data_IF_000814026906
#
_entry.id   IF_000814026906
#
_cell.length_a   1.000
_cell.length_b   1.000
_cell.length_c   1.000
_cell.angle_alpha   90.00
_cell.angle_beta   90.00
_cell.angle_gamma   90.00
#
_symmetry.space_group_name_H-M   'P 1'
#
loop_
_entity.id
_entity.type
_entity.pdbx_description
1 polymer ?
#
# COMPACT_ATOMS: atom_id res chain seq x y z
N UNK A 1 -12.15 -8.42 25.33
CA UNK A 1 -11.77 -7.28 25.70
C UNK A 1 -12.50 -6.40 24.49
N UNK A 2 -13.02 -5.33 24.98
CA UNK A 2 -14.14 -4.19 23.91
C UNK A 2 -12.95 -3.53 23.52
N UNK A 3 -13.40 -3.48 22.10
CA UNK A 3 -12.60 -2.93 21.28
C UNK A 3 -13.14 -1.31 20.91
N UNK A 4 -13.07 -0.24 21.11
CA UNK A 4 -13.58 1.26 21.45
C UNK A 4 -13.09 1.91 19.44
N UNK A 5 -12.86 1.03 18.82
CA UNK A 5 -12.57 1.69 17.09
C UNK A 5 -13.83 2.28 16.38
N UNK A 6 -13.31 3.09 15.68
CA UNK A 6 -14.74 3.89 15.09
C UNK A 6 -14.80 3.51 13.82
N UNK A 7 -14.04 3.02 13.06
CA UNK A 7 -14.08 2.74 11.78
C UNK A 7 -13.14 1.66 11.62
N UNK A 8 -13.16 0.64 12.07
CA UNK A 8 -12.49 -0.54 11.75
C UNK A 8 -12.33 -1.00 10.75
N UNK A 9 -10.78 -1.34 10.06
CA UNK A 9 -10.83 -1.97 9.19
C UNK A 9 -9.88 -2.97 8.91
N UNK A 10 -9.48 -4.52 8.27
CA UNK A 10 -9.11 -5.79 8.34
C UNK A 10 -7.67 -5.58 7.18
N UNK A 11 -6.45 -5.92 7.34
CA UNK A 11 -5.63 -6.53 6.03
C UNK A 11 -5.40 -7.64 6.66
N UNK A 12 -5.26 -8.98 5.41
CA UNK A 12 -4.62 -10.38 6.37
C UNK A 12 -3.56 -11.03 4.72
N UNK A 13 -2.50 -11.49 5.73
CA UNK A 13 -1.53 -12.04 4.96
C UNK A 13 -0.82 -13.26 5.36
N UNK A 14 -1.12 -14.78 4.92
CA UNK A 14 -0.44 -15.44 5.36
C UNK A 14 -0.94 -16.02 6.72
N UNK A 15 -0.50 -16.05 8.00
CA UNK A 15 -1.14 -16.25 9.14
C UNK A 15 -1.22 -15.25 10.40
N UNK A 16 -1.30 -13.87 9.68
CA UNK A 16 -1.41 -12.70 10.24
C UNK A 16 -2.41 -11.96 9.73
N UNK A 17 -3.57 -11.48 10.79
CA UNK A 17 -4.48 -10.49 10.10
C UNK A 17 -4.42 -9.31 11.18
N UNK A 18 -4.50 -8.18 10.61
CA UNK A 18 -4.90 -6.97 11.79
C UNK A 18 -5.91 -6.21 11.62
N UNK A 19 -6.13 -5.52 12.54
CA UNK A 19 -7.36 -4.71 12.62
C UNK A 19 -7.18 -3.39 13.16
N UNK A 20 -7.62 -2.33 12.50
CA UNK A 20 -6.75 -0.66 12.98
C UNK A 20 -8.29 0.04 12.22
N UNK A 21 -7.77 1.41 13.31
CA UNK A 21 -8.67 2.20 13.40
C UNK A 21 -8.43 3.23 12.27
N UNK A 22 -9.15 3.39 11.61
CA UNK A 22 -9.12 4.35 10.33
C UNK A 22 -9.52 5.79 10.84
N UNK A 23 -8.98 6.63 10.88
CA UNK A 23 -8.79 8.10 11.61
C UNK A 23 -8.29 7.82 12.97
N UNK A 24 -8.91 6.86 13.77
CA UNK A 24 -7.55 6.67 14.98
C UNK A 24 -6.28 6.58 14.75
N UNK A 25 -5.89 5.98 16.20
CA UNK A 25 -4.68 5.59 16.70
C UNK A 25 -4.13 3.94 16.94
N UNK A 26 -5.14 3.39 17.08
CA UNK A 26 -4.76 1.98 17.30
C UNK A 26 -5.09 0.69 16.31
N UNK A 27 -4.01 -0.54 16.12
CA UNK A 27 -3.61 -1.08 15.18
C UNK A 27 -3.19 -2.06 16.21
N UNK A 28 -4.02 -3.59 16.12
CA UNK A 28 -3.86 -4.88 16.74
C UNK A 28 -3.59 -6.02 15.49
N UNK A 29 -2.62 -6.89 15.81
CA UNK A 29 -2.26 -7.61 15.10
C UNK A 29 -2.26 -9.19 15.90
N UNK A 30 -3.19 -10.13 14.95
CA UNK A 30 -3.52 -11.72 15.57
C UNK A 30 -2.84 -12.61 14.79
N UNK A 31 -2.97 -13.67 15.28
CA UNK A 31 -2.70 -14.92 14.27
C UNK A 31 -4.11 -15.69 14.94
N UNK A 32 -4.29 -17.21 14.70
CA UNK A 32 -4.66 -18.38 15.13
C UNK A 32 -4.87 -18.69 16.77
N UNK A 33 -3.48 -18.15 16.69
CA UNK A 33 -3.32 -18.12 18.50
C UNK A 33 -3.68 -17.64 19.55
N UNK A 34 -4.03 -16.04 18.70
CA UNK A 34 -4.51 -14.79 19.59
C UNK A 34 -3.66 -13.62 18.99
N UNK A 35 -3.53 -12.92 19.56
CA UNK A 35 -3.22 -11.27 19.79
C UNK A 35 -1.92 -11.23 20.04
N UNK A 36 -0.91 -11.26 19.03
CA UNK A 36 0.40 -11.05 18.85
C UNK A 36 1.46 -9.66 19.06
N UNK A 37 0.70 -8.37 18.89
CA UNK A 37 0.74 -7.46 18.92
C UNK A 37 -0.24 -6.60 18.99
N UNK A 38 -0.04 -5.29 19.92
CA UNK A 38 -0.75 -3.93 19.55
C UNK A 38 0.15 -3.04 19.18
N UNK A 39 -0.18 -2.28 18.67
CA UNK A 39 0.66 -0.81 18.11
C UNK A 39 -0.29 0.39 18.08
N UNK A 40 -0.42 1.17 18.83
CA UNK A 40 -0.62 2.85 19.15
C UNK A 40 0.27 3.64 18.05
N UNK A 41 -0.28 4.46 17.16
CA UNK A 41 0.86 5.61 16.63
C UNK A 41 0.40 7.29 17.15
N UNK A 42 1.18 8.03 16.47
CA UNK A 42 1.39 9.38 17.05
C UNK A 42 -0.06 10.20 16.11
N UNK A 43 0.21 9.53 15.18
CA UNK A 43 -0.80 10.51 14.14
C UNK A 43 -1.91 9.22 13.61
N UNK A 44 -2.78 9.85 13.55
CA UNK A 44 -3.75 9.02 12.67
C UNK A 44 -3.37 8.03 11.52
N UNK A 45 -4.14 7.13 11.90
CA UNK A 45 -3.88 5.81 10.92
C UNK A 45 -4.95 6.21 9.40
N UNK A 46 -4.63 6.11 8.02
CA UNK A 46 -5.25 5.95 7.17
C UNK A 46 -5.35 4.56 6.65
N UNK A 47 -4.15 4.03 6.48
CA UNK A 47 -4.29 2.47 5.93
C UNK A 47 -3.33 1.94 6.71
N UNK A 48 -3.58 0.77 6.69
CA UNK A 48 -2.30 -0.70 7.26
C UNK A 48 -2.58 -1.88 6.77
N UNK A 49 -1.71 -2.51 6.46
CA UNK A 49 -1.24 -3.77 5.92
C UNK A 49 -0.11 -4.47 6.57
N UNK A 50 -0.39 -5.82 6.38
CA UNK A 50 0.46 -6.87 6.83
C UNK A 50 1.19 -7.58 5.86
N UNK A 51 2.54 -8.26 5.75
CA UNK A 51 3.06 -9.28 4.87
C UNK A 51 2.45 -10.59 5.66
N UNK A 52 3.27 -11.91 5.19
CA UNK A 52 2.94 -12.90 5.45
C UNK A 52 4.52 -13.64 6.26
N UNK A 53 5.01 -12.58 6.43
CA UNK A 53 6.19 -12.78 7.50
C UNK A 53 6.18 -12.01 8.98
N UNK A 54 4.86 -10.94 8.70
CA UNK A 54 4.57 -10.11 10.19
C UNK A 54 4.89 -8.84 10.05
N UNK A 55 5.80 -8.22 9.20
CA UNK A 55 5.80 -7.02 9.10
C UNK A 55 4.80 -5.97 8.56
N UNK A 56 4.44 -5.06 9.42
CA UNK A 56 2.93 -3.93 9.56
C UNK A 56 3.35 -3.02 8.71
N UNK A 57 2.76 -2.61 8.00
CA UNK A 57 3.36 -1.11 7.23
C UNK A 57 2.15 -0.23 7.66
N UNK A 58 2.30 0.42 8.19
CA UNK A 58 0.77 1.65 8.41
C UNK A 58 0.94 3.21 7.91
N UNK A 59 0.52 3.44 7.30
CA UNK A 59 0.40 4.84 6.76
C UNK A 59 -0.35 5.89 7.65
N UNK A 60 0.29 6.99 8.16
CA UNK A 60 -0.49 7.48 8.98
C UNK A 60 -0.25 9.27 8.72
N UNK A 61 -0.77 10.21 8.79
CA UNK A 61 -0.94 11.88 7.91
C UNK A 61 -1.17 12.64 9.31
N UNK A 62 -0.29 14.06 9.01
CA UNK A 62 -0.49 14.98 9.92
C UNK A 62 -0.68 16.27 8.25
N UNK A 63 -0.81 17.43 9.02
CA UNK A 63 -1.63 18.43 8.22
C UNK A 63 -0.55 18.52 6.96
N UNK A 64 0.35 18.05 6.75
CA UNK A 64 0.94 18.59 5.38
C UNK A 64 1.71 17.60 4.68
N UNK A 65 1.74 16.11 5.29
CA UNK A 65 2.63 15.13 4.91
C UNK A 65 2.01 13.84 5.48
N UNK A 66 2.35 13.25 4.59
CA UNK A 66 2.08 11.57 5.54
C UNK A 66 3.47 10.95 5.91
N UNK A 67 3.59 9.86 6.40
CA UNK A 67 4.35 9.00 6.76
C UNK A 67 3.98 7.49 6.69
N UNK A 68 4.79 6.36 6.26
CA UNK A 68 4.72 5.03 5.87
C UNK A 68 5.69 4.93 6.94
N UNK A 69 5.03 4.02 8.03
CA UNK A 69 5.50 3.86 9.27
C UNK A 69 6.03 1.92 9.50
N UNK A 70 6.72 1.38 9.78
CA UNK A 70 6.89 -0.01 10.01
C UNK A 70 7.55 -0.62 11.17
N UNK A 71 6.71 -1.74 11.70
CA UNK A 71 6.31 -2.44 12.48
C UNK A 71 7.03 -3.67 12.37
N UNK A 72 7.42 -4.67 13.57
CA UNK A 72 7.53 -6.14 13.22
C UNK A 72 6.29 -6.99 13.79
N UNK A 73 6.64 -7.95 13.89
CA UNK A 73 5.30 -9.07 14.10
C UNK A 73 5.41 -8.81 15.72
N UNK A 74 6.13 -8.35 16.69
CA UNK A 74 5.98 -8.13 18.22
C UNK A 74 5.32 -6.67 17.92
N UNK A 75 5.15 -5.92 17.13
CA UNK A 75 4.77 -4.41 17.34
C UNK A 75 5.82 -3.30 17.73
N UNK A 76 7.26 -3.90 17.45
CA UNK A 76 8.16 -3.19 17.35
C UNK A 76 8.21 -2.50 16.32
N UNK A 77 8.65 -0.78 16.58
CA UNK A 77 8.71 -0.05 15.42
C UNK A 77 10.13 -0.29 14.61
N UNK A 78 10.33 -0.52 13.41
CA UNK A 78 11.40 -0.64 12.37
C UNK A 78 12.09 1.29 12.71
N UNK A 79 13.58 1.02 11.90
CA UNK A 79 13.75 2.07 11.99
C UNK A 79 13.98 2.79 10.74
N UNK A 80 12.67 2.66 10.08
CA UNK A 80 12.46 2.92 8.58
C UNK A 80 10.94 3.70 8.44
N UNK A 81 11.34 4.62 7.78
CA UNK A 81 9.89 5.73 7.81
C UNK A 81 10.19 6.43 6.44
N UNK A 82 9.44 6.27 5.75
CA UNK A 82 9.07 7.21 4.71
C UNK A 82 8.39 8.53 4.55
N UNK A 83 8.48 9.42 4.02
CA UNK A 83 8.02 10.60 4.39
C UNK A 83 7.84 11.40 2.95
N UNK A 84 6.30 11.99 2.94
CA UNK A 84 5.94 12.49 1.69
C UNK A 84 5.43 13.82 2.39
N UNK A 85 5.26 14.34 1.37
CA UNK A 85 4.57 16.01 1.52
C UNK A 85 3.43 15.78 0.41
N UNK A 86 2.28 16.52 0.74
CA UNK A 86 1.29 16.36 -0.07
C UNK A 86 1.22 17.26 -1.39
N UNK A 87 2.07 18.32 -0.60
CA UNK A 87 2.23 19.31 -2.07
C UNK A 87 3.11 18.48 -2.88
N UNK A 88 3.57 18.14 -2.68
CA UNK A 88 4.87 17.44 -3.91
C UNK A 88 4.95 16.15 -4.29
N UNK A 89 4.03 15.14 -3.15
CA UNK A 89 4.48 14.26 -3.81
C UNK A 89 3.04 13.35 -4.31
N UNK A 90 2.02 14.10 -3.36
CA UNK A 90 0.77 13.79 -3.60
C UNK A 90 -0.40 13.77 -2.40
N UNK A 91 -1.32 12.76 -2.72
CA UNK A 91 -2.36 12.53 -1.54
C UNK A 91 -2.35 10.92 -1.68
N UNK A 92 -1.64 10.16 -1.14
CA UNK A 92 -1.84 8.82 -0.73
C UNK A 92 -2.58 8.28 -1.02
N UNK A 93 -2.72 7.26 -1.85
CA UNK A 93 -4.74 6.57 -2.00
C UNK A 93 -3.84 5.47 -1.46
N UNK A 94 -3.50 4.37 -1.34
CA UNK A 94 -3.44 3.17 -0.96
C UNK A 94 -1.52 2.55 -1.16
N UNK A 95 -1.42 1.42 -0.15
CA UNK A 95 -0.29 1.25 0.01
C UNK A 95 -0.49 -0.83 -0.02
N UNK A 96 0.89 -1.47 -0.78
CA UNK A 96 0.52 -2.82 -0.23
C UNK A 96 2.28 -3.08 -0.34
N UNK A 97 2.14 -4.25 1.24
CA UNK A 97 3.48 -4.28 1.12
C UNK A 97 3.75 -6.10 0.56
N UNK A 98 4.70 -6.17 -0.24
CA UNK A 98 5.38 -7.35 -0.92
C UNK A 98 5.10 -9.02 0.22
N UNK A 99 4.57 -10.04 0.10
CA UNK A 99 4.51 -11.17 0.93
C UNK A 99 5.82 -11.36 1.93
N UNK A 100 7.11 -11.23 1.98
CA UNK A 100 8.33 -11.30 2.25
C UNK A 100 8.60 -9.95 3.42
N UNK A 101 7.80 -8.55 3.15
CA UNK A 101 7.62 -7.40 3.60
C UNK A 101 9.37 -6.63 3.34
N UNK A 102 9.23 -7.13 2.23
CA UNK A 102 10.57 -6.37 1.44
C UNK A 102 10.83 -5.11 0.97
N UNK A 103 9.34 -5.13 0.23
CA UNK A 103 9.70 -4.26 -0.72
C UNK A 103 7.85 -3.63 -0.31
N UNK A 104 7.05 -2.50 -0.87
CA UNK A 104 6.11 -1.63 -0.83
C UNK A 104 5.91 -1.07 -2.17
N UNK A 105 4.65 -1.36 -2.65
CA UNK A 105 3.71 -0.20 -3.31
C UNK A 105 2.87 1.27 -2.38
N UNK A 106 3.66 1.83 -3.15
CA UNK A 106 2.68 3.48 -2.13
C UNK A 106 1.70 3.74 -3.97
N UNK A 107 0.62 4.55 -3.89
CA UNK A 107 0.06 5.05 -4.87
C UNK A 107 -0.70 6.54 -4.25
N UNK A 108 -0.16 7.46 -5.48
CA UNK A 108 -0.41 8.81 -4.64
C UNK A 108 -1.48 9.40 -5.93
N UNK A 109 -2.16 10.52 -5.47
CA UNK A 109 -2.85 11.18 -6.56
C UNK A 109 -2.70 12.77 -6.45
N UNK A 110 -2.41 13.88 -7.39
CA UNK A 110 -1.89 15.16 -7.26
C UNK A 110 -2.53 15.85 -8.42
N UNK A 111 -2.32 17.06 -8.30
CA UNK A 111 -2.62 17.84 -9.62
C UNK A 111 -1.36 18.67 -10.46
N UNK A 112 -1.20 18.03 -11.69
CA UNK A 112 -0.43 18.42 -12.49
C UNK A 112 -1.33 19.46 -13.84
N UNK A 113 -1.10 21.26 -13.19
CA UNK A 113 -2.33 22.12 -13.70
C UNK A 113 -3.44 21.93 -13.38
N UNK A 114 -4.10 21.78 -14.15
CA UNK A 114 -5.51 21.62 -14.51
C UNK A 114 -5.74 19.99 -14.02
N UNK A 115 -4.93 19.29 -14.13
CA UNK A 115 -5.30 17.65 -14.50
C UNK A 115 -5.16 16.90 -13.21
N UNK A 116 -5.68 15.67 -13.01
CA UNK A 116 -5.46 14.89 -12.25
C UNK A 116 -4.67 13.61 -12.53
N UNK A 117 -3.75 13.96 -12.16
CA UNK A 117 -2.50 12.44 -12.20
C UNK A 117 -2.78 11.41 -11.05
N UNK A 118 -2.16 10.06 -11.35
CA UNK A 118 -1.57 8.98 -10.67
C UNK A 118 -0.16 8.90 -10.44
N UNK A 119 -0.11 8.33 -8.97
CA UNK A 119 1.53 7.74 -9.77
C UNK A 119 1.31 6.36 -8.41
N UNK A 120 2.36 5.74 -8.91
CA UNK A 120 2.59 4.21 -8.62
C UNK A 120 4.30 4.60 -8.48
N UNK A 121 4.51 4.30 -6.89
CA UNK A 121 6.22 3.93 -5.98
C UNK A 121 6.22 2.69 -5.52
N UNK A 122 7.15 2.37 -6.38
CA UNK A 122 8.25 0.96 -5.79
C UNK A 122 9.12 1.48 -4.75
N UNK A 123 8.95 0.57 -3.29
CA UNK A 123 10.24 1.41 -2.20
C UNK A 123 10.60 -0.10 -1.98
N UNK A 124 12.25 -0.45 -1.87
CA UNK A 124 12.71 -1.88 -1.57
C UNK A 124 13.22 -1.37 -0.11
N UNK A 125 13.08 -2.21 1.11
CA UNK A 125 14.11 -2.22 1.90
C UNK A 125 14.74 -3.46 2.53
N UNK A 126 15.30 -4.16 1.04
CA UNK A 126 16.45 -4.96 1.17
C UNK A 126 17.88 -4.17 0.61
N UNK A 127 18.87 -4.42 1.25
CA UNK A 127 20.31 -3.86 0.35
C UNK A 127 19.88 -2.94 -0.63
N UNK A 128 19.72 -3.15 -1.85
CA UNK A 128 19.48 -2.63 -3.20
C UNK A 128 18.59 -1.53 -2.85
N UNK A 129 17.68 -1.12 -1.42
CA UNK A 129 17.23 0.10 -1.45
C UNK A 129 17.70 0.57 -0.70
N UNK A 130 18.49 0.05 0.27
CA UNK A 130 19.83 0.92 1.25
C UNK A 130 20.37 2.24 0.45
N UNK A 131 20.99 1.79 -0.72
CA UNK A 131 21.50 2.27 -1.93
C UNK A 131 20.93 3.48 -2.55
N UNK A 132 19.42 3.45 -2.60
CA UNK A 132 18.66 4.53 -3.42
C UNK A 132 18.30 5.45 -2.18
N UNK A 133 17.99 6.65 -3.45
CA UNK A 133 17.32 7.45 -2.35
C UNK A 133 15.75 7.35 -2.09
N UNK A 134 15.82 7.66 -0.83
CA UNK A 134 14.65 7.32 -0.06
C UNK A 134 14.04 5.92 -0.61
N UNK A 135 15.13 4.92 -0.64
CA UNK A 135 14.61 3.66 -1.06
C UNK A 135 13.52 3.60 -1.81
N UNK A 136 13.36 4.52 -3.07
CA UNK A 136 12.55 4.32 -4.12
C UNK A 136 13.40 3.71 -5.60
N UNK A 137 12.73 2.46 -6.18
CA UNK A 137 13.47 1.55 -6.73
C UNK A 137 12.48 2.07 -8.00
N UNK A 138 11.31 2.56 -8.40
CA UNK A 138 10.53 2.80 -9.42
C UNK A 138 9.79 3.72 -9.26
N UNK A 139 9.31 4.48 -10.19
CA UNK A 139 8.39 5.42 -10.03
C UNK A 139 7.10 5.26 -11.78
N UNK A 140 6.15 5.62 -11.46
CA UNK A 140 5.28 5.34 -12.54
C UNK A 140 3.97 6.50 -12.27
N UNK A 141 4.55 7.91 -13.32
CA UNK A 141 3.01 8.78 -13.49
C UNK A 141 2.80 8.74 -14.56
N UNK A 142 3.73 8.66 -15.69
CA UNK A 142 3.42 8.91 -17.30
C UNK A 142 1.58 8.12 -17.65
N UNK A 143 2.03 6.86 -16.97
CA UNK A 143 0.71 5.86 -17.20
C UNK A 143 -0.86 6.20 -16.66
N UNK A 144 -0.62 7.00 -15.67
CA UNK A 144 -2.20 7.74 -15.06
C UNK A 144 -2.26 9.32 -15.30
N UNK A 145 -1.61 9.38 -16.54
CA UNK A 145 -2.40 10.91 -16.96
C UNK A 145 -3.82 10.76 -16.86
N UNK A 146 -4.85 11.71 -15.92
CA UNK A 146 -5.97 11.76 -15.90
C UNK A 146 -6.31 10.76 -14.93
N UNK A 147 -6.30 9.90 -14.84
CA UNK A 147 -6.52 8.55 -14.05
C UNK A 147 -5.90 8.63 -12.28
N UNK A 148 -7.46 7.62 -11.72
CA UNK A 148 -6.79 7.81 -10.34
C UNK A 148 -6.41 6.17 -9.99
N UNK A 149 -5.28 5.99 -9.35
CA UNK A 149 -4.82 4.88 -8.68
C UNK A 149 -5.31 4.43 -7.84
N UNK A 150 -6.60 3.72 -7.28
CA UNK A 150 -7.19 3.46 -6.39
C UNK A 150 -7.26 2.33 -5.77
N UNK A 151 -6.13 1.35 -6.03
CA UNK A 151 -5.54 0.34 -5.33
C UNK A 151 -4.75 -0.56 -5.95
N UNK A 152 -3.82 -1.07 -5.06
CA UNK A 152 -2.56 -1.84 -5.22
C UNK A 152 -2.39 -3.18 -4.82
N UNK A 153 -1.88 -4.42 -4.69
CA UNK A 153 -1.84 -5.62 -4.51
C UNK A 153 -0.41 -6.25 -4.96
N UNK A 154 0.37 -6.69 -4.44
CA UNK A 154 0.90 -7.96 -4.43
C UNK A 154 0.63 -9.28 -4.83
N UNK A 155 0.59 -10.09 -5.69
CA UNK A 155 0.32 -11.53 -5.94
C UNK A 155 1.68 -12.03 -5.39
N UNK A 156 2.09 -12.03 -5.18
CA UNK A 156 3.80 -12.56 -5.08
C UNK A 156 4.84 -11.65 -5.11
N UNK A 157 6.02 -12.11 -4.78
CA UNK A 157 7.43 -11.40 -4.41
C UNK A 157 7.55 -10.36 -5.43
N UNK A 158 6.89 -10.85 -6.90
CA UNK A 158 7.50 -10.52 -8.14
C UNK A 158 6.42 -9.75 -8.55
N UNK A 159 5.22 -9.94 -8.52
CA UNK A 159 4.20 -9.70 -9.64
C UNK A 159 3.03 -8.79 -8.34
N UNK A 160 2.96 -7.47 -9.43
CA UNK A 160 1.63 -6.97 -8.57
C UNK A 160 0.93 -6.28 -9.83
N UNK A 161 -0.06 -5.37 -8.88
CA UNK A 161 -1.56 -4.90 -9.84
C UNK A 161 -1.36 -3.45 -9.26
N UNK A 162 -1.64 -2.29 -9.71
CA UNK A 162 -2.52 -1.23 -9.46
C UNK A 162 -3.68 -1.41 -10.52
N UNK A 163 -4.30 -0.42 -9.82
CA UNK A 163 -5.88 -0.69 -10.19
C UNK A 163 -6.28 1.00 -10.05
N UNK A 164 -6.67 1.28 -11.34
CA UNK A 164 -6.68 2.47 -11.75
C UNK A 164 -8.20 2.91 -12.03
N UNK A 165 -8.79 3.86 -12.48
CA UNK A 165 -9.98 4.51 -13.22
C UNK A 165 -10.23 4.04 -14.69
N UNK A 166 -8.99 4.05 -15.03
CA UNK A 166 -9.13 3.30 -16.94
C UNK A 166 -8.77 2.48 -16.49
N UNK A 167 -8.50 0.94 -15.39
CA UNK A 167 -8.31 -0.57 -16.16
C UNK A 167 -6.84 -0.56 -14.71
N UNK A 168 -6.65 -1.87 -15.47
CA UNK A 168 -5.34 -3.14 -14.39
C UNK A 168 -4.39 -2.61 -15.48
N UNK A 169 -3.37 -2.44 -14.32
CA UNK A 169 -1.80 -1.85 -14.49
C UNK A 169 -1.19 -3.24 -13.80
N UNK A 170 -0.17 -4.29 -14.21
CA UNK A 170 0.52 -5.30 -13.77
C UNK A 170 1.81 -4.85 -13.91
N UNK A 171 2.59 -5.29 -12.46
CA UNK A 171 4.49 -4.56 -12.52
C UNK A 171 4.75 -6.42 -12.19
N UNK A 172 6.30 -5.91 -12.77
CA UNK A 172 7.25 -7.00 -12.40
C UNK A 172 8.14 -6.47 -12.07
N UNK A 173 8.42 -7.01 -10.28
CA UNK A 173 9.88 -6.32 -9.78
C UNK A 173 10.54 -7.72 -9.89
N UNK A 174 11.16 -8.43 -10.90
CA UNK A 174 12.24 -9.84 -10.96
C UNK A 174 13.26 -8.96 -10.87
N UNK A 175 13.54 -7.70 -11.32
CA UNK A 175 14.62 -6.64 -11.00
C UNK A 175 14.13 -6.07 -9.84
N UNK A 176 14.40 -6.06 -8.70
CA UNK A 176 14.58 -5.31 -7.70
C UNK A 176 14.17 -3.68 -7.89
N UNK A 177 15.71 -3.47 -8.50
CA UNK A 177 16.25 -2.21 -8.61
C UNK A 177 15.55 -1.31 -9.97
N UNK A 178 14.91 -1.62 -10.06
CA UNK A 178 13.97 -1.44 -11.76
C UNK A 178 13.00 -1.85 -12.13
N UNK A 179 11.76 -2.24 -11.38
CA UNK A 179 10.35 -2.89 -11.21
C UNK A 179 9.76 -2.25 -13.26
N UNK A 180 9.08 -2.91 -13.78
CA UNK A 180 8.72 -2.42 -14.95
C UNK A 180 7.09 -2.99 -15.02
N UNK A 181 6.74 -2.32 -15.55
CA UNK A 181 5.20 -2.46 -16.56
C UNK A 181 5.37 -3.22 -17.44
N UNK A 182 4.36 -4.47 -17.08
CA UNK A 182 4.62 -5.53 -17.85
C UNK A 182 3.28 -5.69 -19.02
N UNK A 183 2.01 -5.35 -18.06
CA UNK A 183 1.09 -5.61 -19.04
C UNK A 183 -0.18 -4.31 -18.50
N UNK A 184 -0.76 -4.13 -19.60
CA UNK A 184 -1.72 -2.99 -19.04
C UNK A 184 -2.93 -3.69 -19.61
N UNK A 185 -4.00 -3.81 -18.75
CA UNK A 185 -5.64 -4.40 -19.21
C UNK A 185 -6.63 -2.75 -19.33
N UNK A 186 -7.02 -2.59 -19.90
CA UNK A 186 -7.94 -0.69 -20.34
C UNK A 186 -9.14 -1.44 -19.85
N UNK A 187 -9.68 -0.74 -18.64
CA UNK A 187 -11.20 -1.13 -18.66
C UNK A 187 -12.04 -0.47 -19.75
N UNK A 188 -13.44 -1.08 -20.15
CA UNK A 188 -14.21 -0.37 -21.84
C UNK A 188 -15.08 0.49 -20.83
N UNK A 189 -15.53 -0.02 -19.41
CA UNK A 189 -16.28 0.80 -18.85
C UNK A 189 -15.58 0.81 -17.15
N UNK A 190 -16.37 1.77 -16.64
CA UNK A 190 -15.95 2.09 -15.17
C UNK A 190 -15.69 1.10 -14.26
N UNK A 191 -14.88 0.88 -13.58
CA UNK A 191 -14.62 -0.51 -12.65
C UNK A 191 -15.59 -0.02 -11.24
N UNK A 192 -16.07 -0.93 -10.73
CA UNK A 192 -17.50 -0.79 -9.63
C UNK A 192 -16.57 -0.89 -8.38
N UNK A 193 -16.26 -2.50 -8.59
CA UNK A 193 -15.68 -3.03 -7.41
C UNK A 193 -14.07 -4.44 -8.01
N UNK A 194 -13.63 -4.15 -7.49
CA UNK A 194 -12.34 -5.64 -7.38
C UNK A 194 -12.40 -5.92 -5.71
N UNK A 195 -12.29 -7.32 -6.37
CA UNK A 195 -12.07 -8.77 -5.23
C UNK A 195 -10.69 -9.32 -5.54
N UNK A 196 -9.81 -9.97 -4.39
CA UNK A 196 -9.02 -10.59 -4.68
C UNK A 196 -9.54 -11.99 -3.61
N UNK A 197 -9.17 -13.29 -4.65
CA UNK A 197 -8.95 -14.33 -4.00
C UNK A 197 -7.55 -14.77 -4.72
N UNK A 198 -6.80 -15.36 -3.18
CA UNK A 198 -5.45 -16.25 -3.64
C UNK A 198 -4.70 -14.54 -4.70
N UNK A 199 -4.55 -15.85 -6.12
CA UNK A 199 -3.56 -14.98 -7.06
C UNK A 199 -4.47 -14.51 -8.56
N UNK A 200 -6.16 -14.92 -7.74
CA UNK A 200 -6.88 -14.20 -8.71
C UNK A 200 -7.63 -12.97 -8.44
N UNK A 201 -7.72 -12.04 -9.25
CA UNK A 201 -8.36 -10.93 -9.53
C UNK A 201 -9.71 -10.64 -9.92
N UNK A 202 -10.99 -10.69 -9.42
CA UNK A 202 -11.95 -10.29 -10.01
C UNK A 202 -12.49 -8.96 -10.03
N UNK A 203 -13.13 -8.43 -11.10
CA UNK A 203 -13.19 -7.43 -11.07
C UNK A 203 -14.72 -7.03 -11.79
N UNK A 204 -15.52 -6.38 -11.06
CA UNK A 204 -16.79 -5.54 -11.41
C UNK A 204 -16.89 -4.14 -11.87
N UNK A 205 -17.54 -4.54 -13.20
CA UNK A 205 -17.98 -3.33 -14.10
C UNK A 205 -19.20 -2.45 -14.01
N UNK A 206 -19.29 -1.64 -14.11
CA UNK A 206 -20.40 -0.80 -13.71
C UNK A 206 -21.44 -0.97 -15.01
N UNK A 207 -22.38 -1.84 -14.78
CA UNK A 207 -24.01 -1.40 -16.17
C UNK A 207 -24.28 -0.88 -16.48
#
# INVERSE_FOLDING_TARGET
ESYEMSNPKTDNSGKYTIIFDVGGNDLECYTKDGRVAAISTELPILKAVVSKTGIVSILVEDSNSTYILFYDKEGEQLNITIKTKLAGDGFPTDIALSPDGTALMATFQYLKGSSMMGRVVFYDFSEIGQNMPNRVVGGFDEEFVSSMVARVRYFDKINSVAIASDGLYFFSSKNVASPKLIKTIKAEEDIEAVDFEGDRLCVVYKN
#
